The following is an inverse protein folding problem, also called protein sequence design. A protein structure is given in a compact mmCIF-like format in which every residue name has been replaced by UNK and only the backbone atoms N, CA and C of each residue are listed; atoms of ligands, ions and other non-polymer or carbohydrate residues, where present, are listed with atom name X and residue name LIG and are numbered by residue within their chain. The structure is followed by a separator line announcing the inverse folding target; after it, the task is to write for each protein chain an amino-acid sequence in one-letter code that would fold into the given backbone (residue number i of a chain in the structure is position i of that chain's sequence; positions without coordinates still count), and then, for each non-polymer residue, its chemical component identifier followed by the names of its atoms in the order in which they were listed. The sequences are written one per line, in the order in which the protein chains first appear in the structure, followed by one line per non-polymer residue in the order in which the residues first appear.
data_IF_813551922900
#
_entry.id   IF_813551922900
#
_cell.length_a   1.000
_cell.length_b   1.000
_cell.length_c   1.000
_cell.angle_alpha   90.00
_cell.angle_beta   90.00
_cell.angle_gamma   90.00
#
_symmetry.space_group_name_H-M   'P 1'
#
loop_
_entity.id
_entity.type
_entity.pdbx_description
1 polymer ?
#
# COMPACT_ATOMS: atom_id res chain seq x y z
N UNK A 1 -23.55 -16.92 17.20
CA UNK A 1 -23.54 -15.46 17.13
C UNK A 1 -23.50 -15.41 15.09
N UNK A 2 -23.68 -13.77 14.68
CA UNK A 2 -23.88 -13.84 13.31
C UNK A 2 -22.61 -12.65 13.16
N UNK A 3 -21.67 -13.45 11.91
CA UNK A 3 -20.85 -12.41 11.63
C UNK A 3 -21.12 -12.07 10.74
N UNK A 4 -20.41 -10.46 10.50
CA UNK A 4 -20.37 -10.09 9.07
C UNK A 4 -18.94 -9.69 8.29
N UNK A 5 -19.02 -9.68 7.19
CA UNK A 5 -17.97 -9.84 6.11
C UNK A 5 -17.55 -8.49 5.91
N UNK A 6 -16.67 -7.64 6.23
CA UNK A 6 -16.60 -6.18 5.78
C UNK A 6 -15.96 -5.98 4.73
N UNK A 7 -16.27 -4.70 3.75
CA UNK A 7 -15.63 -4.72 2.93
C UNK A 7 -15.27 -3.03 3.02
N UNK A 8 -16.04 -2.15 3.79
CA UNK A 8 -15.40 -0.86 4.07
C UNK A 8 -16.44 0.18 5.02
N UNK A 9 -16.21 1.39 5.42
CA UNK A 9 -17.29 1.92 5.77
C UNK A 9 -16.82 2.90 4.11
N UNK A 10 -18.46 3.59 4.44
CA UNK A 10 -18.63 4.95 3.40
C UNK A 10 -18.97 6.37 4.16
N UNK A 11 -18.82 6.65 3.13
CA UNK A 11 -19.94 8.39 3.50
C UNK A 11 -21.34 7.75 3.07
N UNK A 12 -22.91 7.96 3.38
CA UNK A 12 -24.12 8.26 3.39
C UNK A 12 -24.61 7.39 2.08
N UNK A 13 -24.69 5.52 1.98
CA UNK A 13 -25.18 5.12 0.57
C UNK A 13 -26.37 4.78 1.22
N UNK A 14 -27.43 4.83 0.61
CA UNK A 14 -28.47 4.33 0.87
C UNK A 14 -28.81 2.91 0.33
N UNK A 15 -28.61 2.56 -0.63
CA UNK A 15 -28.45 1.21 -1.33
C UNK A 15 -27.35 0.60 -2.56
N UNK A 16 -27.09 -0.37 -1.89
CA UNK A 16 -25.86 -0.95 -3.58
C UNK A 16 -26.34 -2.16 -4.25
N UNK A 17 -26.77 -2.67 -4.95
CA UNK A 17 -27.03 -3.83 -5.95
C UNK A 17 -25.89 -4.77 -6.41
N UNK A 18 -25.45 -5.37 -5.38
CA UNK A 18 -23.95 -6.05 -6.03
C UNK A 18 -23.88 -7.44 -5.17
N UNK A 19 -22.97 -8.18 -6.00
CA UNK A 19 -22.64 -9.45 -4.96
C UNK A 19 -20.90 -8.99 -4.84
N UNK A 20 -21.02 -9.88 -3.69
CA UNK A 20 -19.80 -9.89 -3.08
C UNK A 20 -18.78 -11.33 -2.78
N UNK A 21 -18.24 -11.41 -1.74
CA UNK A 21 -17.55 -12.52 -1.70
C UNK A 21 -18.51 -14.41 -1.16
N UNK A 22 -18.21 -15.21 -2.00
CA UNK A 22 -19.07 -16.51 -1.60
C UNK A 22 -20.53 -16.28 -2.47
N UNK A 23 -20.19 -15.02 -4.08
CA UNK A 23 -21.25 -14.83 -4.20
C UNK A 23 -22.87 -14.51 -3.61
N UNK A 24 -22.15 -13.67 -1.93
CA UNK A 24 -23.36 -13.26 -1.21
C UNK A 24 -24.18 -11.56 -1.83
N UNK A 25 -25.15 -11.80 -1.56
CA UNK A 25 -25.45 -10.03 -1.41
C UNK A 25 -25.13 -9.37 -0.67
N UNK A 26 -24.88 -7.99 -1.58
CA UNK A 26 -23.66 -6.67 -0.99
C UNK A 26 -25.76 -6.31 0.55
N UNK A 27 -25.26 -6.10 1.63
CA UNK A 27 -25.67 -5.50 2.76
C UNK A 27 -25.49 -3.67 2.55
N UNK A 28 -25.86 -3.00 3.12
CA UNK A 28 -25.62 -1.34 3.43
C UNK A 28 -26.06 -1.32 5.13
N UNK A 29 -25.68 -0.62 5.99
CA UNK A 29 -26.42 -0.46 7.21
C UNK A 29 -25.92 1.21 7.67
N UNK A 30 -26.58 1.77 7.51
CA UNK A 30 -26.43 3.04 7.76
C UNK A 30 -26.48 3.37 9.72
N UNK A 31 -25.24 4.41 9.56
CA UNK A 31 -25.56 4.95 10.73
C UNK A 31 -24.64 6.75 10.85
N UNK A 32 -26.48 7.53 10.83
CA UNK A 32 -25.90 9.15 10.57
C UNK A 32 -25.37 9.58 8.83
N UNK A 33 -24.13 9.60 8.96
CA UNK A 33 -23.25 10.15 8.11
C UNK A 33 -22.54 9.21 7.43
N UNK A 34 -22.60 7.49 7.96
CA UNK A 34 -22.00 6.71 7.35
C UNK A 34 -22.29 5.64 7.30
N UNK A 35 -22.31 4.36 6.60
CA UNK A 35 -22.49 3.80 5.84
C UNK A 35 -21.55 2.90 5.84
N UNK A 36 -21.83 1.39 6.64
CA UNK A 36 -21.25 0.03 6.36
C UNK A 36 -21.81 -0.53 5.32
N UNK A 37 -20.60 -1.49 4.61
CA UNK A 37 -20.37 -2.36 3.09
C UNK A 37 -20.48 -3.34 3.75
N UNK A 38 -21.55 -4.56 3.65
CA UNK A 38 -21.14 -5.82 4.18
C UNK A 38 -21.91 -7.12 3.85
N UNK A 39 -21.52 -8.70 3.85
CA UNK A 39 -21.90 -9.33 3.45
C UNK A 39 -22.54 -9.93 5.01
N UNK A 40 -23.50 -10.63 5.07
CA UNK A 40 -23.77 -11.93 6.18
C UNK A 40 -23.52 -12.88 5.83
N UNK A 41 -22.45 -13.63 6.49
CA UNK A 41 -21.63 -15.28 6.46
C UNK A 41 -22.06 -15.78 7.89
N UNK A 42 -22.06 -17.21 7.32
CA UNK A 42 -22.88 -18.32 7.96
C UNK A 42 -21.57 -18.98 8.17
N UNK A 43 -20.33 -19.37 7.23
CA UNK A 43 -19.03 -19.82 7.05
C UNK A 43 -17.91 -18.66 6.91
N UNK A 44 -16.47 -19.39 7.50
CA UNK A 44 -15.35 -18.76 7.03
C UNK A 44 -15.97 -18.83 5.89
N UNK A 45 -15.02 -17.38 5.30
CA UNK A 45 -14.62 -17.13 4.05
C UNK A 45 -13.23 -17.65 3.54
N UNK A 46 -12.91 -18.57 2.38
CA UNK A 46 -12.11 -19.05 1.97
C UNK A 46 -11.16 -17.87 1.73
N UNK A 47 -9.75 -18.33 1.90
CA UNK A 47 -8.94 -17.59 0.88
C UNK A 47 -8.79 -17.91 -0.38
N UNK A 48 -9.69 -17.73 -1.42
CA UNK A 48 -9.13 -18.23 -2.80
C UNK A 48 -9.45 -17.05 -3.55
N UNK A 49 -8.29 -17.33 -4.84
CA UNK A 49 -8.47 -15.94 -5.89
C UNK A 49 -10.02 -15.41 -6.22
N UNK A 50 -11.08 -15.86 -6.12
CA UNK A 50 -12.50 -15.62 -6.62
C UNK A 50 -13.21 -14.42 -5.32
N UNK A 51 -12.98 -15.42 -4.68
CA UNK A 51 -13.27 -14.02 -3.05
C UNK A 51 -12.30 -12.45 -3.20
N UNK A 52 -11.26 -13.59 -3.23
CA UNK A 52 -10.38 -12.00 -3.25
C UNK A 52 -11.08 -11.08 -4.60
N UNK A 53 -11.12 -11.32 -5.70
CA UNK A 53 -11.64 -10.57 -7.00
C UNK A 53 -13.14 -10.15 -6.14
N UNK A 54 -13.59 -10.79 -6.10
CA UNK A 54 -15.29 -10.66 -5.29
C UNK A 54 -15.21 -9.30 -4.56
N UNK A 55 -14.33 -9.10 -3.45
CA UNK A 55 -13.93 -8.21 -2.59
C UNK A 55 -13.28 -6.46 -3.33
N UNK A 56 -12.25 -6.65 -3.91
CA UNK A 56 -11.80 -5.65 -4.90
C UNK A 56 -12.58 -5.18 -5.73
N UNK A 57 -13.63 -5.98 -5.97
CA UNK A 57 -15.01 -5.10 -7.29
C UNK A 57 -15.84 -4.16 -6.25
N UNK A 58 -16.16 -5.12 -5.16
CA UNK A 58 -17.28 -3.83 -4.58
C UNK A 58 -16.37 -2.84 -4.19
N UNK A 59 -15.09 -2.88 -4.04
CA UNK A 59 -14.57 -1.12 -3.91
C UNK A 59 -14.68 -0.38 -4.79
N UNK A 60 -14.00 -1.08 -6.17
CA UNK A 60 -14.05 -0.78 -7.36
C UNK A 60 -15.32 0.22 -7.95
N UNK A 61 -16.12 -1.00 -7.67
CA UNK A 61 -18.01 -0.64 -7.91
C UNK A 61 -17.81 0.89 -6.95
N UNK A 62 -17.63 1.16 -5.86
CA UNK A 62 -17.93 2.42 -5.02
C UNK A 62 -16.97 3.43 -5.31
N UNK A 63 -16.23 3.25 -5.99
CA UNK A 63 -15.07 4.29 -6.31
C UNK A 63 -15.62 5.02 -7.54
N UNK A 64 -16.09 4.09 -8.79
CA UNK A 64 -16.73 4.54 -9.95
C UNK A 64 -18.00 5.29 -9.77
N UNK A 65 -19.18 4.91 -8.60
CA UNK A 65 -20.30 6.02 -8.09
C UNK A 65 -19.32 6.90 -7.35
N UNK A 66 -18.14 7.62 -6.94
CA UNK A 66 -17.83 8.57 -6.59
C UNK A 66 -18.51 8.72 -4.95
N UNK A 67 -18.68 7.46 -4.37
CA UNK A 67 -18.62 7.27 -3.22
C UNK A 67 -17.19 7.24 -2.37
N UNK A 68 -17.26 8.08 -1.25
CA UNK A 68 -15.56 7.94 -0.30
C UNK A 68 -15.62 7.02 0.38
N UNK A 69 -14.67 5.84 0.29
CA UNK A 69 -14.67 4.99 1.31
C UNK A 69 -13.19 4.32 1.87
N UNK A 70 -13.46 4.27 3.11
CA UNK A 70 -12.66 3.73 3.96
C UNK A 70 -12.77 1.71 4.22
N UNK A 71 -11.32 1.22 3.19
CA UNK A 71 -11.40 0.24 2.83
C UNK A 71 -10.91 -0.99 3.86
N UNK A 72 -11.51 -1.93 4.34
CA UNK A 72 -10.93 -3.26 5.17
C UNK A 72 -10.30 -3.65 4.08
N UNK A 73 -9.13 -4.68 4.75
CA UNK A 73 -8.75 -5.67 4.48
C UNK A 73 -9.41 -6.58 4.04
N UNK A 74 -9.26 -7.42 2.62
CA UNK A 74 -9.81 -8.89 2.66
C UNK A 74 -9.71 -9.96 3.76
N UNK A 75 -10.63 -10.42 4.38
CA UNK A 75 -10.78 -11.14 5.76
C UNK A 75 -10.79 -10.60 6.43
N UNK A 76 -11.86 -9.48 6.46
CA UNK A 76 -12.27 -8.93 7.56
C UNK A 76 -13.55 -9.01 7.62
N UNK A 77 -13.82 -9.55 9.31
CA UNK A 77 -15.05 -10.10 10.03
C UNK A 77 -15.36 -9.36 11.25
N UNK A 78 -16.59 -9.19 11.59
CA UNK A 78 -17.31 -8.88 13.21
C UNK A 78 -18.18 -9.40 13.16
N UNK A 79 -18.81 -9.36 14.66
CA UNK A 79 -19.88 -9.75 14.88
C UNK A 79 -20.88 -8.53 14.73
N UNK A 80 -22.01 -8.93 14.49
CA UNK A 80 -22.94 -7.92 13.93
C UNK A 80 -23.68 -6.86 14.87
N UNK A 81 -23.84 -7.93 16.17
CA UNK A 81 -24.03 -7.31 17.27
C UNK A 81 -23.26 -5.76 18.03
N UNK A 82 -21.30 -6.05 17.31
CA UNK A 82 -20.65 -5.19 18.01
C UNK A 82 -20.62 -3.70 16.81
N UNK A 83 -21.15 -3.84 15.45
CA UNK A 83 -20.95 -2.50 14.63
C UNK A 83 -21.58 -1.55 14.83
N UNK A 84 -22.69 -0.90 15.44
CA UNK A 84 -23.57 0.10 15.81
C UNK A 84 -22.55 0.64 17.26
N UNK A 85 -21.94 -0.17 18.13
CA UNK A 85 -21.16 0.40 18.72
C UNK A 85 -19.40 0.81 18.18
N UNK A 86 -18.91 -0.25 17.57
CA UNK A 86 -17.41 0.79 17.24
C UNK A 86 -17.85 1.77 16.48
N UNK A 87 -19.35 1.77 15.19
CA UNK A 87 -19.99 3.35 14.79
C UNK A 87 -19.53 4.27 15.49
N UNK A 88 -20.33 4.09 16.90
CA UNK A 88 -20.24 4.88 17.66
C UNK A 88 -19.09 5.86 18.34
N UNK A 89 -18.67 4.74 19.09
CA UNK A 89 -17.27 5.44 19.89
C UNK A 89 -15.92 5.20 18.63
N UNK A 90 -16.14 5.20 18.03
CA UNK A 90 -15.14 5.92 16.24
C UNK A 90 -16.13 7.02 15.07
N UNK A 91 -17.07 7.34 15.45
CA UNK A 91 -17.87 8.11 14.83
C UNK A 91 -17.06 9.25 14.06
N UNK A 92 -16.29 9.95 15.17
CA UNK A 92 -15.88 11.52 14.77
C UNK A 92 -13.93 10.57 14.22
N UNK A 93 -13.93 9.74 14.34
CA UNK A 93 -12.14 9.26 13.35
C UNK A 93 -12.91 8.92 12.75
N UNK A 94 -13.72 8.23 11.98
CA UNK A 94 -14.25 7.35 10.45
C UNK A 94 -14.66 9.13 9.61
N UNK A 95 -15.67 9.79 10.46
CA UNK A 95 -16.19 11.05 9.51
C UNK A 95 -14.73 12.30 9.32
N UNK A 96 -13.59 12.00 10.16
CA UNK A 96 -12.41 12.39 9.60
C UNK A 96 -11.60 12.31 8.46
N UNK A 97 -11.47 10.69 8.69
CA UNK A 97 -10.77 10.03 7.72
C UNK A 97 -11.91 10.43 6.31
N UNK A 98 -12.71 9.70 6.26
CA UNK A 98 -13.79 10.23 4.84
C UNK A 98 -13.21 11.41 4.63
N UNK A 99 -14.02 12.66 5.05
CA UNK A 99 -13.72 13.74 4.65
C UNK A 99 -11.72 14.66 4.21
N UNK A 100 -11.14 13.52 5.11
CA UNK A 100 -9.43 13.64 4.45
C UNK A 100 -9.52 12.80 3.15
N UNK A 101 -10.07 11.66 2.62
CA UNK A 101 -10.02 10.77 1.36
C UNK A 101 -10.92 11.41 0.57
N UNK A 102 -12.04 12.31 0.65
CA UNK A 102 -12.98 12.86 -0.48
C UNK A 102 -12.47 13.36 -1.98
N UNK A 103 -12.82 12.48 -2.62
CA UNK A 103 -12.29 13.27 -3.95
C UNK A 103 -11.19 12.97 -4.14
N UNK A 104 -10.31 11.64 -3.44
CA UNK A 104 -9.06 11.52 -3.70
C UNK A 104 -8.87 9.99 -3.81
N UNK A 105 -8.04 9.35 -4.87
CA UNK A 105 -7.78 7.66 -4.93
C UNK A 105 -6.04 7.48 -4.71
N UNK A 106 -6.02 6.82 -4.24
CA UNK A 106 -4.28 5.64 -4.14
C UNK A 106 -3.64 5.51 -5.49
N UNK A 107 -2.90 6.45 -5.64
CA UNK A 107 -1.77 5.57 -6.70
C UNK A 107 -0.44 4.92 -6.29
N UNK A 108 -0.27 3.63 -6.85
CA UNK A 108 0.96 3.06 -6.29
C UNK A 108 2.31 3.11 -7.48
N UNK A 109 3.35 2.94 -7.10
CA UNK A 109 4.17 3.43 -7.76
C UNK A 109 5.41 2.70 -7.20
N UNK A 110 6.13 1.68 -7.93
CA UNK A 110 7.16 0.41 -7.47
C UNK A 110 8.61 1.16 -8.66
N UNK A 111 9.60 0.89 -8.24
CA UNK A 111 10.84 0.81 -8.89
C UNK A 111 11.26 -0.36 -8.88
N UNK A 112 12.11 -1.02 -10.01
CA UNK A 112 12.67 -2.17 -10.00
C UNK A 112 13.54 -1.99 -10.58
N UNK A 113 14.97 -2.59 -10.03
CA UNK A 113 17.02 -2.36 -10.55
C UNK A 113 16.98 -3.81 -10.88
N UNK A 114 18.07 -3.68 -11.91
CA UNK A 114 19.01 -4.76 -11.82
C UNK A 114 20.09 -5.16 -10.76
N UNK A 115 19.88 -5.83 -10.41
CA UNK A 115 20.95 -6.27 -8.75
C UNK A 115 21.92 -6.23 -9.22
N UNK A 116 22.28 -6.64 -9.96
CA UNK A 116 24.03 -7.05 -10.58
C UNK A 116 24.34 -5.59 -11.00
N UNK A 117 23.68 -4.66 -11.73
CA UNK A 117 24.56 -3.23 -12.25
C UNK A 117 24.34 -2.56 -10.79
N UNK A 118 23.23 -2.58 -9.59
CA UNK A 118 23.84 -1.76 -8.59
C UNK A 118 24.78 -2.43 -7.54
N UNK A 119 25.20 -3.96 -7.72
CA UNK A 119 26.24 -4.28 -6.72
C UNK A 119 27.26 -3.70 -7.53
N UNK A 120 27.22 -3.77 -9.03
CA UNK A 120 28.72 -3.21 -9.76
C UNK A 120 29.51 -1.92 -9.11
N UNK A 121 28.34 -0.91 -9.63
CA UNK A 121 28.25 0.62 -8.96
C UNK A 121 28.72 0.34 -7.36
N UNK A 122 28.07 0.04 -6.57
CA UNK A 122 28.59 -0.22 -4.82
C UNK A 122 29.76 -0.86 -5.19
N UNK A 123 30.12 -1.97 -5.70
CA UNK A 123 31.66 -2.87 -5.24
C UNK A 123 32.80 -1.56 -6.08
N UNK A 124 32.42 -0.81 -7.43
CA UNK A 124 33.58 0.02 -7.64
C UNK A 124 33.81 1.35 -6.79
N UNK A 125 32.93 1.72 -5.32
CA UNK A 125 32.98 3.05 -4.38
C UNK A 125 33.29 2.18 -3.19
N UNK A 126 33.49 0.53 -2.98
CA UNK A 126 33.56 0.25 -1.70
C UNK A 126 35.23 -0.01 -1.30
N UNK A 127 34.97 0.32 0.04
CA UNK A 127 36.57 -0.02 0.62
C UNK A 127 36.58 -1.29 1.75
N UNK A 128 36.82 -2.40 1.24
CA UNK A 128 36.87 -3.68 2.16
C UNK A 128 37.35 -3.25 3.53
N UNK A 129 36.65 -3.93 4.81
CA UNK A 129 36.86 -3.75 5.98
C UNK A 129 38.36 -4.26 6.20
N UNK A 130 39.39 -4.63 6.78
CA UNK A 130 40.07 -5.08 6.98
C UNK A 130 40.02 -5.45 8.87
N UNK A 131 40.11 -6.61 8.87
CA UNK A 131 40.21 -7.08 10.10
C UNK A 131 41.76 -8.02 10.70
N UNK A 132 42.72 -7.48 11.36
CA UNK A 132 43.86 -7.99 12.52
C UNK A 132 43.45 -9.15 12.81
N UNK A 133 43.58 -9.99 12.71
CA UNK A 133 43.54 -11.27 13.65
C UNK A 133 45.15 -12.17 13.53
N UNK A 134 45.64 -12.87 14.36
CA UNK A 134 47.00 -13.56 14.38
C UNK A 134 46.37 -14.85 13.31
N UNK A 135 45.53 -15.54 13.70
CA UNK A 135 45.20 -16.60 13.23
C UNK A 135 44.20 -16.61 11.37
N UNK A 136 45.25 -16.87 10.62
CA UNK A 136 45.04 -16.74 9.51
C UNK A 136 43.33 -16.99 8.59
N UNK A 137 42.95 -18.13 9.20
CA UNK A 137 41.89 -19.25 8.89
C UNK A 137 40.64 -18.24 9.25
N UNK A 138 40.49 -17.88 10.35
CA UNK A 138 40.04 -17.13 11.64
C UNK A 138 39.91 -15.68 10.73
N UNK A 139 40.71 -15.04 10.67
CA UNK A 139 40.92 -13.68 9.49
C UNK A 139 40.65 -14.10 8.50
N UNK A 140 40.70 -14.72 7.80
CA UNK A 140 39.93 -14.26 6.33
C UNK A 140 38.28 -14.86 6.24
N UNK A 141 37.64 -15.68 7.44
CA UNK A 141 36.55 -15.97 7.50
C UNK A 141 35.80 -14.20 8.02
N UNK A 142 36.42 -13.69 9.18
CA UNK A 142 35.72 -13.18 9.71
C UNK A 142 35.73 -11.81 8.34
N UNK A 143 36.79 -11.23 7.58
CA UNK A 143 37.55 -10.25 6.80
C UNK A 143 35.81 -10.59 5.89
N UNK A 144 36.29 -11.88 5.14
CA UNK A 144 34.41 -11.93 4.14
C UNK A 144 33.25 -11.62 4.55
N UNK A 145 32.89 -12.20 6.31
CA UNK A 145 31.91 -11.84 6.93
C UNK A 145 31.28 -10.26 6.67
N UNK A 146 32.09 -9.80 7.06
CA UNK A 146 33.03 -7.74 7.55
C UNK A 146 32.06 -7.39 6.14
N UNK A 147 32.93 -7.60 4.96
CA UNK A 147 33.15 -7.73 3.54
C UNK A 147 31.36 -7.69 3.21
N UNK A 148 30.94 -8.94 3.14
CA UNK A 148 29.35 -9.35 2.87
C UNK A 148 28.76 -8.07 3.87
N UNK A 149 28.80 -8.22 4.84
CA UNK A 149 27.93 -7.51 6.06
C UNK A 149 27.78 -5.79 5.54
N UNK A 150 29.10 -5.16 5.61
CA UNK A 150 29.02 -3.97 4.88
C UNK A 150 28.49 -3.61 3.33
N UNK A 151 28.97 -4.76 2.12
CA UNK A 151 28.27 -4.28 1.02
C UNK A 151 27.13 -4.03 1.15
N UNK A 152 26.05 -5.04 2.04
CA UNK A 152 24.89 -5.22 2.16
C UNK A 152 24.33 -3.97 2.43
N UNK A 153 25.16 -3.39 3.64
CA UNK A 153 24.79 -1.75 4.26
C UNK A 153 25.12 -0.67 3.04
N UNK A 154 25.69 -0.97 2.48
CA UNK A 154 26.31 0.03 1.30
C UNK A 154 24.92 0.17 0.25
N UNK A 155 24.68 -1.40 -0.07
CA UNK A 155 23.57 -1.78 -0.83
C UNK A 155 21.88 -0.96 -0.66
N UNK A 156 22.13 -0.98 0.89
CA UNK A 156 20.78 -0.63 1.15
C UNK A 156 20.47 1.41 1.39
N UNK A 157 21.80 1.77 1.77
CA UNK A 157 22.35 3.56 1.48
C UNK A 157 22.31 3.84 0.22
N UNK A 158 22.44 3.09 -0.99
CA UNK A 158 22.34 3.76 -2.04
C UNK A 158 20.70 3.15 -2.61
N UNK A 159 20.17 2.24 -2.03
CA UNK A 159 18.30 2.13 -2.21
C UNK A 159 17.99 3.19 -1.53
N UNK A 160 17.67 3.77 -0.19
CA UNK A 160 17.46 4.54 0.46
C UNK A 160 18.45 6.18 -0.12
N UNK A 161 18.72 6.39 -0.46
CA UNK A 161 19.41 7.61 -1.65
C UNK A 161 18.11 7.75 -3.00
N UNK A 162 18.31 6.94 -3.39
CA UNK A 162 17.79 6.38 -4.69
C UNK A 162 16.30 7.16 -4.30
N UNK A 163 15.44 5.82 -3.29
CA UNK A 163 14.11 5.93 -2.89
C UNK A 163 13.94 7.51 -2.64
N UNK A 164 14.71 8.45 -2.04
CA UNK A 164 14.31 9.68 -1.34
C UNK A 164 14.19 10.81 -2.71
N UNK A 165 14.83 10.29 -3.82
CA UNK A 165 15.24 11.22 -4.53
C UNK A 165 14.08 11.04 -5.39
N UNK A 166 13.83 9.66 -5.92
CA UNK A 166 12.30 8.85 -6.59
C UNK A 166 11.12 10.09 -6.14
N UNK A 167 10.71 10.02 -4.61
CA UNK A 167 9.80 9.72 -3.55
C UNK A 167 9.66 11.52 -3.81
N UNK A 168 10.82 12.33 -3.29
CA UNK A 168 10.77 13.63 -3.71
C UNK A 168 10.30 14.29 -4.88
N UNK A 169 11.06 14.01 -5.79
CA UNK A 169 10.37 13.95 -7.56
C UNK A 169 8.98 14.01 -7.76
N UNK A 170 8.25 13.00 -6.87
CA UNK A 170 6.96 12.75 -7.44
C UNK A 170 6.12 13.11 -6.48
N UNK A 171 6.70 13.67 -5.21
CA UNK A 171 5.38 14.89 -4.12
C UNK A 171 5.32 15.68 -4.35
N UNK A 172 4.59 16.63 -4.67
CA UNK A 172 4.36 18.17 -4.85
C UNK A 172 3.35 18.44 -3.76
N UNK A 173 2.75 19.86 -3.62
CA UNK A 173 2.29 20.51 -2.59
C UNK A 173 0.61 19.97 -3.02
N UNK A 174 0.81 19.04 -1.83
CA UNK A 174 -1.24 18.71 -1.40
C UNK A 174 -1.04 17.28 -2.06
N UNK A 175 -0.27 16.37 -2.57
CA UNK A 175 -0.28 15.01 -2.20
C UNK A 175 0.82 14.24 -1.27
N UNK A 176 -0.39 13.62 -0.67
CA UNK A 176 0.34 12.72 0.51
C UNK A 176 1.05 11.59 -0.04
N UNK A 177 1.76 11.06 0.33
CA UNK A 177 3.05 10.24 -0.14
C UNK A 177 3.35 9.18 1.47
N UNK A 178 3.73 7.88 0.67
CA UNK A 178 4.59 7.23 1.68
C UNK A 178 5.02 5.81 0.99
N UNK A 179 6.42 5.82 1.20
CA UNK A 179 7.22 4.34 0.89
C UNK A 179 7.71 3.64 1.66
N UNK A 180 8.05 2.70 1.65
CA UNK A 180 8.73 1.89 1.72
C UNK A 180 9.94 1.09 0.72
N UNK A 181 11.16 1.34 2.02
CA UNK A 181 11.85 0.22 1.20
C UNK A 181 12.40 -1.16 0.76
N UNK A 182 12.57 -1.92 0.28
CA UNK A 182 12.11 -2.97 -0.60
C UNK A 182 13.42 -3.46 -0.12
N UNK A 183 13.52 -4.68 0.26
CA UNK A 183 15.26 -5.50 0.56
C UNK A 183 15.06 -6.61 -0.43
N UNK A 184 14.59 -6.86 -1.59
CA UNK A 184 14.75 -7.37 -2.16
C UNK A 184 15.64 -7.23 -3.66
N UNK A 185 15.97 -8.31 -4.26
CA UNK A 185 16.94 -8.37 -5.43
C UNK A 185 16.73 -7.97 -6.86
N UNK A 186 15.52 -7.66 -6.47
CA UNK A 186 14.31 -6.89 -7.85
C UNK A 186 13.99 -5.26 -7.45
N UNK A 187 13.55 -5.53 -6.49
CA UNK A 187 12.71 -4.49 -5.95
C UNK A 187 13.08 -3.29 -5.17
N UNK A 188 13.42 -2.42 -5.01
CA UNK A 188 13.41 -1.32 -4.09
C UNK A 188 12.65 0.00 -3.42
N UNK A 189 11.98 -0.26 -3.86
CA UNK A 189 11.15 1.08 -3.47
C UNK A 189 9.63 0.94 -3.80
N UNK A 190 8.53 0.74 -3.44
CA UNK A 190 7.51 0.70 -3.08
C UNK A 190 6.54 1.93 -2.49
N UNK A 191 6.03 2.55 -3.30
CA UNK A 191 5.19 3.82 -2.59
C UNK A 191 3.80 3.43 -2.97
N UNK A 192 3.03 4.82 -2.18
CA UNK A 192 1.43 5.04 -2.68
C UNK A 192 1.95 6.42 -2.08
N UNK A 193 0.73 7.38 -3.39
CA UNK A 193 0.75 8.44 -3.23
C UNK A 193 -1.31 8.43 -2.88
N UNK A 194 -1.51 9.45 -2.31
CA UNK A 194 -3.10 9.76 -2.11
C UNK A 194 -2.98 11.27 -2.95
N UNK A 195 -3.87 10.98 -4.43
CA UNK A 195 -4.13 11.98 -5.60
C UNK A 195 -5.52 12.22 -5.58
N UNK A 196 -5.69 13.83 -6.01
CA UNK A 196 -7.13 14.07 -6.11
C UNK A 196 -7.54 13.75 -7.72
N UNK A 197 -8.86 12.88 -7.69
CA UNK A 197 -9.15 12.23 -8.55
C UNK A 197 -9.40 13.19 -10.08
N UNK A 198 -9.32 14.68 -10.03
CA UNK A 198 -9.23 15.74 -11.10
C UNK A 198 -7.56 15.66 -11.23
N UNK A 199 -6.97 15.32 -10.78
CA UNK A 199 -4.98 15.57 -10.82
C UNK A 199 -4.41 14.20 -11.02
N UNK A 200 -4.86 13.52 -11.18
CA UNK A 200 -4.65 12.03 -11.98
C UNK A 200 -3.79 12.11 -13.02
N UNK A 201 -4.03 12.87 -13.76
CA UNK A 201 -3.70 13.20 -15.64
C UNK A 201 -2.41 14.22 -15.29
N UNK A 202 -2.09 15.45 -14.17
CA UNK A 202 -1.11 15.81 -13.66
C UNK A 202 -0.18 15.09 -13.22
N UNK A 203 -0.63 14.45 -12.29
CA UNK A 203 0.55 12.94 -11.61
C UNK A 203 0.95 12.29 -12.55
N UNK A 204 0.05 11.56 -13.40
CA UNK A 204 0.86 10.30 -14.34
C UNK A 204 1.84 11.22 -15.07
N UNK A 205 1.64 12.40 -15.67
CA UNK A 205 2.83 13.13 -16.51
C UNK A 205 3.95 13.48 -15.55
N UNK A 206 3.70 13.74 -14.48
CA UNK A 206 4.87 13.60 -13.35
C UNK A 206 5.66 12.62 -13.27
N UNK A 207 5.00 11.51 -13.17
CA UNK A 207 5.71 9.83 -13.03
C UNK A 207 6.23 9.79 -14.21
N UNK A 208 5.79 10.25 -15.71
CA UNK A 208 6.59 10.24 -16.80
C UNK A 208 7.93 10.71 -16.91
N UNK A 209 7.89 12.14 -16.03
CA UNK A 209 9.32 12.76 -16.39
C UNK A 209 9.85 12.31 -15.22
N UNK A 210 9.37 11.38 -14.12
CA UNK A 210 10.42 11.09 -13.58
C UNK A 210 10.83 9.42 -14.32
N UNK A 211 9.97 9.08 -14.58
CA UNK A 211 10.92 7.29 -15.48
C UNK A 211 11.88 7.78 -16.48
N UNK A 212 11.64 9.07 -16.90
CA UNK A 212 12.52 9.32 -18.75
C UNK A 212 14.25 9.95 -17.44
N UNK A 213 14.18 10.64 -16.09
CA UNK A 213 15.02 10.43 -15.80
C UNK A 213 15.75 9.74 -15.07
N UNK A 214 15.32 8.69 -14.55
CA UNK A 214 15.28 7.55 -14.25
C UNK A 214 15.65 6.17 -15.04
N UNK A 215 16.19 6.18 -16.05
CA UNK A 215 16.39 4.91 -17.25
C UNK A 215 16.35 3.84 -16.77
N UNK A 216 17.57 4.03 -16.04
CA UNK A 216 17.95 2.49 -15.12
C UNK A 216 17.71 1.39 -14.57
N UNK A 217 16.20 2.08 -13.77
CA UNK A 217 14.92 1.46 -13.17
C UNK A 217 13.65 1.22 -13.96
N UNK A 218 13.31 0.12 -14.00
CA UNK A 218 11.74 -0.28 -14.28
C UNK A 218 10.79 -0.12 -13.35
N UNK A 219 9.95 1.23 -13.82
CA UNK A 219 8.72 1.73 -12.73
C UNK A 219 7.78 0.89 -13.25
N UNK A 220 6.78 0.38 -12.04
CA UNK A 220 5.36 0.04 -12.06
C UNK A 220 4.67 1.01 -11.65
N UNK A 221 3.70 1.41 -11.96
CA UNK A 221 2.60 2.47 -11.71
C UNK A 221 0.95 1.85 -11.94
N UNK A 222 0.72 1.93 -10.70
CA UNK A 222 -0.74 1.07 -10.53
C UNK A 222 -2.02 1.92 -10.03
N UNK A 223 -2.85 1.70 -10.29
CA UNK A 223 -3.84 2.73 -9.66
C UNK A 223 -5.01 2.91 -10.42
N UNK A 224 -6.29 3.99 -10.67
CA UNK A 224 -6.54 4.28 -8.88
C UNK A 224 -7.04 3.29 -8.39
N UNK A 225 -6.74 3.17 -7.06
CA UNK A 225 -6.45 1.98 -5.74
C UNK A 225 -8.04 2.65 -4.46
N UNK A 226 -8.83 1.67 -4.34
CA UNK A 226 -9.08 2.35 -2.88
C UNK A 226 -8.05 2.85 -1.88
N UNK A 227 -7.74 3.88 -0.86
CA UNK A 227 -7.14 4.51 -0.65
C UNK A 227 -6.62 3.56 0.93
N UNK A 228 -6.16 2.93 1.30
CA UNK A 228 -6.29 1.24 1.75
C UNK A 228 -4.56 1.97 2.49
N UNK A 229 -3.89 2.66 1.97
CA UNK A 229 -2.58 3.20 3.12
C UNK A 229 -2.77 4.27 3.70
N UNK A 230 -3.98 5.13 3.67
CA UNK A 230 -4.29 6.64 3.68
C UNK A 230 -5.51 6.29 4.83
N UNK A 231 -5.70 5.29 5.36
CA UNK A 231 -6.87 4.67 6.24
C UNK A 231 -6.60 4.75 7.66
N UNK A 232 -6.78 5.59 8.63
CA UNK A 232 -6.45 4.97 10.02
C UNK A 232 -8.13 4.00 10.66
N UNK A 233 -8.14 3.12 10.29
CA UNK A 233 -8.82 2.11 11.22
C UNK A 233 -8.41 1.25 12.22
N UNK A 234 -8.43 2.44 13.11
CA UNK A 234 -7.99 1.46 14.68
C UNK A 234 -9.24 0.75 14.85
N UNK A 235 -9.59 -0.47 14.64
CA UNK A 235 -10.46 -1.56 14.36
C UNK A 235 -9.81 -2.33 15.86
#
# INVERSE_FOLDING_TARGET
MNSIYIYCISEKLDELVLTGINNLPIKVMQYNELSIIYSSINEEVKYIEENFFAHENVLDELLKIDVTILPFRFGTYINEEDVITILKEKYNIFIENIFFLKGRVEISVRAIWNYSNVLEKVKNNFVAPQIGISNEKINNYLNKKMEDYKLNESINQYATIEAEKIHKLILDNGIEGKYILMKTDSMFFNASYLVKKNKINDFSSRIQFVVSDFTEYKFLVTGPWPPYNFCNLLI
#
